data_IF_786051467794
#
_entry.id   IF_786051467794
#
_cell.length_a   1.000
_cell.length_b   1.000
_cell.length_c   1.000
_cell.angle_alpha   90.00
_cell.angle_beta   90.00
_cell.angle_gamma   90.00
#
_symmetry.space_group_name_H-M   'P 1'
#
loop_
_entity.id
_entity.type
_entity.pdbx_description
1 polymer ?
#
# COMPACT_ATOMS: atom_id res chain seq x y z
N UNK A 1 1.32 28.01 22.05
CA UNK A 1 -0.40 26.95 21.91
C UNK A 1 -1.29 27.70 20.90
N UNK A 2 -1.83 28.58 20.81
CA UNK A 2 -2.65 29.51 19.96
C UNK A 2 -2.39 29.20 18.57
N UNK A 3 -0.89 28.46 17.67
CA UNK A 3 -0.27 28.28 16.94
C UNK A 3 -0.90 26.36 16.53
N UNK A 4 -0.60 26.23 17.85
CA UNK A 4 -0.86 24.41 17.45
C UNK A 4 -2.07 24.37 17.34
N UNK A 5 -2.96 25.07 18.24
CA UNK A 5 -4.75 24.76 17.98
C UNK A 5 -5.11 24.97 16.61
N UNK A 6 -4.75 26.05 16.19
CA UNK A 6 -4.80 26.87 14.69
C UNK A 6 -4.41 25.98 13.49
N UNK A 7 -3.04 25.03 13.66
CA UNK A 7 -2.74 24.45 12.68
C UNK A 7 -3.56 23.50 12.54
N UNK A 8 -3.84 22.51 13.73
CA UNK A 8 -4.21 21.56 14.08
C UNK A 8 -5.50 21.68 13.76
N UNK A 9 -6.26 22.52 13.72
CA UNK A 9 -7.90 22.94 13.24
C UNK A 9 -7.71 22.95 11.66
N UNK A 10 -6.75 23.42 10.70
CA UNK A 10 -6.41 24.17 9.65
C UNK A 10 -5.95 22.85 8.70
N UNK A 11 -5.47 21.53 9.31
CA UNK A 11 -5.10 20.61 8.85
C UNK A 11 -6.01 19.53 9.08
N UNK A 12 -7.23 19.19 9.96
CA UNK A 12 -8.31 18.47 9.92
C UNK A 12 -9.29 19.36 9.05
N UNK A 13 -9.89 20.73 8.72
CA UNK A 13 -10.13 21.17 7.75
C UNK A 13 -10.08 20.66 6.43
N UNK A 14 -8.42 20.57 6.32
CA UNK A 14 -8.39 20.21 5.08
C UNK A 14 -7.97 18.46 4.74
N UNK A 15 -8.20 18.22 5.57
CA UNK A 15 -7.94 16.34 5.76
C UNK A 15 -9.35 15.98 4.93
N UNK A 16 -10.70 16.71 5.85
CA UNK A 16 -11.82 15.65 5.35
C UNK A 16 -11.80 16.32 3.97
N UNK A 17 -12.15 17.11 3.24
CA UNK A 17 -11.96 17.50 1.35
C UNK A 17 -10.75 16.78 1.08
N UNK A 18 -9.70 16.13 1.44
CA UNK A 18 -8.47 15.47 1.11
C UNK A 18 -9.15 14.33 0.94
N UNK A 19 -9.57 13.69 1.85
CA UNK A 19 -10.50 12.12 1.90
C UNK A 19 -11.13 12.16 1.26
N UNK A 20 -12.49 12.86 1.36
CA UNK A 20 -13.79 12.99 0.87
C UNK A 20 -13.17 12.98 -0.99
N UNK A 21 -12.09 14.10 -1.46
CA UNK A 21 -12.02 13.65 -2.83
C UNK A 21 -10.87 12.94 -3.37
N UNK A 22 -10.12 12.37 -2.33
CA UNK A 22 -9.72 11.03 -2.55
C UNK A 22 -10.48 9.64 -3.23
N UNK A 23 -10.80 9.68 -2.02
CA UNK A 23 -12.11 8.22 -2.12
C UNK A 23 -12.96 8.82 -3.63
N UNK A 24 -13.74 9.48 -3.97
CA UNK A 24 -15.02 10.03 -4.75
C UNK A 24 -13.79 9.64 -5.91
N UNK A 25 -12.67 10.17 -6.31
CA UNK A 25 -12.09 10.10 -7.27
C UNK A 25 -11.87 8.58 -7.88
N UNK A 26 -10.99 7.71 -6.96
CA UNK A 26 -10.95 6.57 -6.86
C UNK A 26 -12.21 5.93 -7.10
N UNK A 27 -13.17 6.46 -6.55
CA UNK A 27 -14.50 5.44 -6.68
C UNK A 27 -15.20 5.62 -7.75
N UNK A 28 -15.30 7.07 -8.65
CA UNK A 28 -15.04 7.27 -9.76
C UNK A 28 -14.50 7.12 -10.97
N UNK A 29 -13.36 6.42 -11.05
CA UNK A 29 -12.72 6.10 -11.63
C UNK A 29 -13.18 4.47 -11.90
N UNK A 30 -13.07 3.64 -10.84
CA UNK A 30 -13.67 2.47 -10.76
C UNK A 30 -15.32 2.14 -11.19
N UNK A 31 -15.95 3.43 -10.72
CA UNK A 31 -17.17 3.39 -11.25
C UNK A 31 -17.45 3.49 -12.83
N UNK A 32 -16.04 4.45 -13.92
CA UNK A 32 -16.70 4.48 -15.12
C UNK A 32 -15.98 3.36 -15.73
N UNK A 33 -14.95 2.83 -15.33
CA UNK A 33 -14.31 1.43 -16.24
C UNK A 33 -15.26 0.63 -16.77
N UNK A 34 -14.95 0.12 -17.67
CA UNK A 34 -16.13 -0.66 -18.87
C UNK A 34 -16.06 -1.72 -18.50
N UNK A 35 -15.81 -2.24 -16.78
CA UNK A 35 -15.76 -3.67 -16.03
C UNK A 35 -17.38 -3.51 -15.87
N UNK A 36 -18.15 -4.67 -15.43
CA UNK A 36 -19.20 -4.94 -14.53
C UNK A 36 -18.27 -5.69 -13.24
N UNK A 37 -18.89 -4.94 -11.95
CA UNK A 37 -17.79 -5.51 -11.09
C UNK A 37 -18.99 -6.61 -10.15
N UNK A 38 -20.38 -6.65 -10.08
CA UNK A 38 -21.09 -7.40 -10.12
C UNK A 38 -20.44 -9.26 -10.58
N UNK A 39 -20.66 -8.51 -11.93
CA UNK A 39 -20.25 -9.87 -12.89
C UNK A 39 -18.58 -10.41 -12.43
N UNK A 40 -17.96 -9.11 -11.75
CA UNK A 40 -16.22 -10.23 -11.95
C UNK A 40 -16.27 -10.48 -10.40
N UNK A 41 -17.19 -9.97 -9.43
CA UNK A 41 -17.06 -10.49 -7.94
C UNK A 41 -18.19 -12.20 -7.84
N UNK A 42 -18.82 -12.34 -8.94
CA UNK A 42 -20.16 -13.41 -9.02
C UNK A 42 -18.98 -14.64 -9.88
N UNK A 43 -17.90 -14.56 -10.32
CA UNK A 43 -16.73 -15.58 -10.67
C UNK A 43 -16.53 -15.11 -12.68
N UNK A 44 -16.88 -14.20 -12.73
CA UNK A 44 -16.85 -13.57 -14.21
C UNK A 44 -17.50 -14.26 -15.20
N UNK A 45 -16.95 -14.72 -16.30
CA UNK A 45 -17.76 -14.91 -17.50
C UNK A 45 -18.72 -16.19 -17.45
N UNK A 46 -18.63 -16.91 -16.77
CA UNK A 46 -19.27 -18.33 -16.11
C UNK A 46 -20.31 -18.13 -14.77
N UNK A 47 -20.16 -16.92 -14.51
CA UNK A 47 -20.76 -16.22 -13.66
C UNK A 47 -22.57 -16.81 -13.60
N UNK A 48 -23.50 -17.28 -12.66
CA UNK A 48 -24.79 -17.52 -12.69
C UNK A 48 -25.27 -15.73 -12.60
N UNK A 49 -25.97 -15.89 -13.91
CA UNK A 49 -27.19 -14.49 -13.83
C UNK A 49 -27.96 -14.17 -12.54
N UNK A 50 -28.19 -15.06 -11.94
CA UNK A 50 -28.95 -14.44 -11.19
C UNK A 50 -28.75 -14.13 -9.36
N UNK A 51 -27.15 -14.99 -9.77
CA UNK A 51 -26.10 -14.02 -8.46
C UNK A 51 -25.65 -12.94 -8.69
N UNK A 52 -25.38 -12.28 -10.20
CA UNK A 52 -25.25 -11.29 -11.03
C UNK A 52 -25.91 -10.05 -10.36
N UNK A 53 -27.20 -10.64 -10.56
CA UNK A 53 -28.25 -9.06 -10.19
C UNK A 53 -28.69 -9.58 -8.74
N UNK A 54 -28.30 -10.31 -8.09
CA UNK A 54 -28.09 -10.09 -6.39
C UNK A 54 -26.61 -9.38 -6.07
N UNK A 55 -26.09 -9.77 -6.43
CA UNK A 55 -24.56 -8.50 -5.70
C UNK A 55 -24.80 -7.51 -6.32
N UNK A 56 -25.40 -7.31 -7.81
CA UNK A 56 -25.90 -5.99 -8.18
C UNK A 56 -26.81 -5.10 -7.29
N UNK A 57 -28.51 -5.43 -6.83
CA UNK A 57 -28.69 -4.93 -5.96
C UNK A 57 -28.52 -4.76 -4.34
N UNK A 58 -27.49 -6.11 -3.86
CA UNK A 58 -26.51 -5.46 -2.56
C UNK A 58 -26.17 -4.43 -2.77
N UNK A 59 -25.35 -4.01 -3.41
CA UNK A 59 -24.12 -3.23 -3.88
C UNK A 59 -24.32 -1.83 -4.35
N UNK A 60 -25.80 -2.09 -4.74
CA UNK A 60 -26.69 -0.68 -5.04
C UNK A 60 -26.34 -0.23 -6.50
N UNK A 61 -25.27 -1.28 -7.11
CA UNK A 61 -24.62 -0.86 -8.64
C UNK A 61 -25.64 -0.72 -9.50
N UNK A 62 -27.04 -1.06 -9.41
CA UNK A 62 -28.06 -0.26 -9.81
C UNK A 62 -28.46 1.13 -10.27
N UNK A 63 -27.88 1.96 -9.28
CA UNK A 63 -28.25 2.88 -8.74
C UNK A 63 -27.26 4.32 -9.39
N UNK A 64 -27.75 5.30 -9.48
CA UNK A 64 -27.11 6.65 -9.66
C UNK A 64 -25.72 6.48 -9.15
N UNK A 65 -24.65 7.00 -9.80
CA UNK A 65 -23.44 7.02 -9.05
C UNK A 65 -23.33 7.80 -7.73
N UNK A 66 -23.93 8.48 -7.75
CA UNK A 66 -23.92 9.65 -6.53
C UNK A 66 -24.41 8.60 -5.37
N UNK A 67 -25.37 7.66 -5.46
CA UNK A 67 -26.49 6.76 -4.40
C UNK A 67 -25.25 5.65 -4.02
N UNK A 68 -24.26 5.08 -4.88
CA UNK A 68 -23.35 4.39 -5.10
C UNK A 68 -22.25 4.45 -3.96
N UNK A 69 -21.49 6.01 -3.94
CA UNK A 69 -20.72 6.52 -3.50
C UNK A 69 -21.47 6.67 -1.97
N UNK A 70 -22.49 6.98 -1.96
CA UNK A 70 -22.88 7.31 -0.40
C UNK A 70 -23.48 6.38 0.97
N UNK A 71 -23.66 5.38 -0.60
CA UNK A 71 -23.42 3.93 0.02
C UNK A 71 -22.56 3.38 0.48
N UNK A 72 -21.58 3.23 -0.27
CA UNK A 72 -20.04 3.07 -0.06
C UNK A 72 -19.26 3.62 1.06
N UNK A 73 -19.60 5.32 1.02
CA UNK A 73 -19.07 6.05 2.25
C UNK A 73 -19.50 5.79 3.40
N UNK A 74 -21.15 5.95 3.31
CA UNK A 74 -21.61 5.45 5.11
C UNK A 74 -21.57 4.23 5.50
N UNK A 75 -21.71 2.86 4.65
CA UNK A 75 -20.83 1.65 5.13
C UNK A 75 -19.62 1.50 5.28
N UNK A 76 -18.49 2.01 4.93
CA UNK A 76 -17.32 2.08 5.15
C UNK A 76 -16.83 3.08 6.76
N UNK A 77 -18.11 4.25 6.76
CA UNK A 77 -17.19 4.54 8.19
C UNK A 77 -18.44 3.61 9.30
N UNK A 78 -19.31 3.69 8.62
CA UNK A 78 -20.08 2.21 10.00
C UNK A 78 -19.83 0.97 10.27
N UNK A 79 -18.26 0.58 9.57
CA UNK A 79 -17.91 -1.12 9.36
C UNK A 79 -18.92 -1.92 8.74
N UNK A 80 -19.83 -1.72 7.97
CA UNK A 80 -20.89 -2.28 7.65
C UNK A 80 -20.47 -3.05 5.92
N UNK A 81 -19.04 -2.74 5.04
CA UNK A 81 -19.05 -2.92 3.81
C UNK A 81 -18.49 -4.86 4.58
N UNK A 82 -18.91 -5.72 3.97
CA UNK A 82 -18.82 -7.33 3.38
C UNK A 82 -17.91 -7.13 1.84
N UNK A 83 -16.57 -7.34 2.15
CA UNK A 83 -16.29 -7.67 0.76
C UNK A 83 -17.08 -9.14 -0.12
N UNK A 84 -17.41 -8.92 -1.22
CA UNK A 84 -17.92 -10.06 -2.32
C UNK A 84 -17.33 -10.94 -2.75
N UNK A 85 -15.64 -10.79 -2.40
CA UNK A 85 -14.54 -11.84 -2.75
C UNK A 85 -13.69 -12.49 -1.52
N UNK A 86 -14.09 -12.05 -0.50
CA UNK A 86 -13.24 -12.18 0.49
C UNK A 86 -14.08 -12.77 1.70
N UNK A 87 -15.23 -12.47 1.35
CA UNK A 87 -16.85 -12.73 2.70
C UNK A 87 -16.46 -11.45 3.90
N UNK A 88 -15.28 -11.08 4.43
CA UNK A 88 -15.12 -10.51 5.91
C UNK A 88 -15.36 -9.28 5.07
N UNK A 89 -15.56 -8.48 6.36
CA UNK A 89 -15.97 -7.07 6.71
C UNK A 89 -14.52 -6.16 6.12
N UNK A 90 -14.63 -5.42 5.38
CA UNK A 90 -13.20 -4.54 4.62
C UNK A 90 -12.35 -4.10 5.66
N UNK A 91 -13.13 -3.68 6.93
CA UNK A 91 -11.95 -2.95 7.84
C UNK A 91 -11.47 -4.31 8.43
N UNK A 92 -11.80 -5.81 8.71
CA UNK A 92 -10.65 -6.85 8.70
C UNK A 92 -9.55 -7.03 7.77
N UNK A 93 -10.00 -7.06 6.69
CA UNK A 93 -9.27 -7.08 5.62
C UNK A 93 -8.00 -6.32 5.57
N UNK A 94 -8.21 -4.74 5.88
CA UNK A 94 -7.73 -4.00 5.97
C UNK A 94 -6.70 -4.76 7.03
N UNK A 95 -7.20 -4.35 7.91
CA UNK A 95 -6.37 -4.93 9.55
C UNK A 95 -5.46 -5.36 9.57
N UNK A 96 -5.60 -6.61 8.37
CA UNK A 96 -4.65 -8.01 8.03
C UNK A 96 -3.91 -7.28 7.24
N UNK A 97 -3.94 -6.22 6.77
CA UNK A 97 -2.88 -6.11 5.73
C UNK A 97 -2.08 -5.07 6.11
N UNK A 98 -2.74 -3.92 7.11
CA UNK A 98 -1.81 -2.92 7.75
C UNK A 98 -0.70 -2.80 8.30
N UNK A 99 -0.36 -4.40 8.86
CA UNK A 99 1.30 -4.23 9.62
C UNK A 99 1.99 -5.09 8.72
N UNK A 100 1.85 -5.41 6.98
CA UNK A 100 2.58 -5.50 6.35
C UNK A 100 3.20 -4.47 5.56
N UNK A 101 2.06 -3.51 5.41
CA UNK A 101 2.19 -2.19 4.82
C UNK A 101 3.47 -1.16 5.56
N UNK A 102 3.00 -1.12 7.26
CA UNK A 102 3.69 -0.48 7.85
C UNK A 102 5.17 -1.23 8.24
N UNK A 103 5.82 -2.48 7.91
CA UNK A 103 6.89 -2.92 7.70
C UNK A 103 7.44 -2.83 6.80
N UNK A 104 6.99 -2.47 5.39
CA UNK A 104 7.49 -1.97 4.24
C UNK A 104 7.79 -0.36 4.48
N UNK A 105 6.89 -0.10 5.15
CA UNK A 105 7.33 1.59 5.14
C UNK A 105 8.06 2.06 6.20
N UNK A 106 8.26 0.86 7.15
CA UNK A 106 9.81 1.14 8.25
C UNK A 106 10.72 1.16 7.56
N UNK A 107 10.74 -0.35 6.36
CA UNK A 107 12.34 -0.74 5.93
C UNK A 107 12.41 0.70 4.69
N UNK A 108 11.66 0.87 4.35
CA UNK A 108 11.91 1.95 3.40
C UNK A 108 12.16 2.94 3.63
N UNK A 109 11.71 4.32 4.85
CA UNK A 109 12.44 5.04 5.61
C UNK A 109 13.46 4.68 6.36
N UNK A 110 13.94 3.32 6.32
CA UNK A 110 15.23 3.22 6.88
C UNK A 110 16.42 3.65 5.55
N UNK A 111 16.07 2.79 4.57
CA UNK A 111 17.05 3.18 3.46
C UNK A 111 17.13 4.69 3.05
N UNK A 112 16.04 5.20 3.03
CA UNK A 112 15.95 7.06 3.14
C UNK A 112 16.60 7.45 3.88
N UNK A 113 16.94 7.35 5.39
CA UNK A 113 17.46 7.89 6.72
C UNK A 113 19.07 7.51 5.78
N UNK A 114 19.58 6.12 6.26
CA UNK A 114 20.85 5.76 5.67
C UNK A 114 21.26 5.95 4.33
N UNK A 115 20.61 5.75 3.74
CA UNK A 115 21.05 5.69 2.37
C UNK A 115 20.85 6.79 1.23
N UNK A 116 19.31 7.36 1.32
CA UNK A 116 19.07 8.67 0.33
C UNK A 116 19.65 10.04 0.86
N UNK A 117 19.73 10.18 2.00
CA UNK A 117 19.70 11.39 2.67
C UNK A 117 20.99 11.62 2.88
N UNK A 118 22.31 10.54 3.04
CA UNK A 118 23.73 10.60 2.88
C UNK A 118 24.19 10.94 1.31
N UNK A 119 23.77 10.22 0.26
CA UNK A 119 24.08 10.40 -0.66
C UNK A 119 23.28 12.05 -1.58
N UNK A 120 22.30 12.64 -1.37
CA UNK A 120 21.71 13.65 -1.42
C UNK A 120 22.69 14.68 -0.44
N UNK A 121 22.86 14.18 0.87
CA UNK A 121 23.93 15.68 1.10
C UNK A 121 25.63 15.36 0.67
N UNK A 122 26.07 14.12 0.05
CA UNK A 122 27.51 13.84 -0.37
C UNK A 122 27.28 14.18 -1.57
N UNK A 123 26.30 14.19 -2.72
CA UNK A 123 26.16 15.07 -3.78
C UNK A 123 25.82 16.51 -3.92
N UNK A 124 25.56 17.52 -2.85
CA UNK A 124 25.61 18.53 -2.92
C UNK A 124 26.78 19.05 -2.25
N UNK A 125 27.47 18.60 -1.06
CA UNK A 125 28.80 18.71 -0.94
C UNK A 125 30.00 18.72 -2.03
N UNK A 126 29.38 17.81 -3.02
CA UNK A 126 30.67 17.22 -3.57
C UNK A 126 30.38 17.65 -5.22
N UNK A 127 29.50 18.77 -5.40
CA UNK A 127 28.90 19.62 -6.68
C UNK A 127 29.43 19.37 -7.65
N UNK A 128 29.05 19.11 -9.25
CA UNK A 128 30.30 18.60 -10.26
C UNK A 128 31.04 17.88 -10.28
N UNK A 129 31.09 17.37 -9.01
CA UNK A 129 32.35 16.02 -9.36
C UNK A 129 31.33 14.39 -9.92
N UNK A 130 32.63 13.54 -10.20
CA UNK A 130 32.03 12.20 -10.42
C UNK A 130 31.33 11.59 -9.61
N UNK A 131 31.03 11.66 -8.16
CA UNK A 131 30.23 11.51 -6.85
C UNK A 131 28.71 11.97 -7.09
N UNK A 132 28.97 13.24 -7.71
CA UNK A 132 27.56 13.97 -7.76
C UNK A 132 26.87 13.51 -9.21
N UNK A 133 27.63 13.52 -10.32
CA UNK A 133 26.90 13.10 -11.35
C UNK A 133 26.53 11.50 -11.01
N UNK A 134 26.94 10.82 -10.41
CA UNK A 134 26.54 9.62 -10.06
C UNK A 134 25.22 9.31 -9.44
N UNK A 135 25.46 9.44 -8.32
CA UNK A 135 24.38 9.84 -7.41
C UNK A 135 23.07 10.65 -8.23
N UNK A 136 23.02 11.77 -9.09
CA UNK A 136 22.76 11.99 -9.72
C UNK A 136 21.70 11.64 -10.98
N UNK A 137 22.47 10.24 -11.80
CA UNK A 137 22.42 9.48 -12.39
C UNK A 137 21.11 8.21 -11.96
N UNK A 138 21.45 7.78 -10.61
CA UNK A 138 20.92 7.08 -9.85
C UNK A 138 19.60 6.92 -9.47
N UNK A 139 19.14 8.89 -9.24
CA UNK A 139 18.33 9.25 -8.90
C UNK A 139 17.24 9.42 -9.52
N UNK A 140 18.14 9.96 -10.91
CA UNK A 140 16.87 9.77 -12.10
C UNK A 140 16.24 9.08 -12.87
N UNK A 141 17.29 7.57 -12.83
CA UNK A 141 16.70 6.16 -13.37
C UNK A 141 15.85 5.74 -12.38
N UNK A 142 15.91 5.74 -10.71
CA UNK A 142 14.74 5.31 -9.61
C UNK A 142 13.48 6.25 -9.90
N UNK A 143 13.36 7.39 -10.71
CA UNK A 143 12.09 8.52 -10.33
C UNK A 143 11.52 8.34 -11.67
N UNK A 144 12.68 8.16 -12.75
CA UNK A 144 12.26 8.52 -14.10
C UNK A 144 11.71 7.01 -14.45
N UNK A 145 12.20 5.78 -14.04
CA UNK A 145 11.38 4.36 -14.22
C UNK A 145 9.98 3.88 -13.57
N UNK A 146 9.25 3.25 -14.22
CA UNK A 146 7.73 3.35 -13.70
C UNK A 146 8.23 2.16 -12.57
N UNK A 147 7.55 2.34 -11.20
CA UNK A 147 7.88 1.70 -10.09
C UNK A 147 7.60 -0.33 -10.40
N UNK A 148 6.36 -0.53 -11.01
CA UNK A 148 5.99 -1.84 -10.94
C UNK A 148 7.60 -2.25 -12.30
N UNK A 149 7.70 -1.79 -13.01
CA UNK A 149 9.18 -2.11 -14.54
C UNK A 149 10.39 -2.53 -13.29
N UNK A 150 10.51 -1.87 -12.84
CA UNK A 150 12.10 -1.41 -11.73
C UNK A 150 11.56 -3.23 -10.64
N UNK A 151 10.47 -3.01 -9.99
CA UNK A 151 10.39 -3.95 -8.81
C UNK A 151 10.41 -5.87 -9.89
N UNK A 152 9.87 -5.82 -11.24
CA UNK A 152 9.98 -7.07 -12.30
C UNK A 152 11.23 -6.97 -12.16
N UNK A 153 12.41 -6.24 -12.28
CA UNK A 153 13.33 -6.15 -12.98
C UNK A 153 14.32 -6.59 -11.47
N UNK A 154 14.44 -6.37 -10.71
CA UNK A 154 14.34 -6.34 -9.35
C UNK A 154 14.44 -8.00 -9.10
N UNK A 155 13.04 -7.90 -9.02
CA UNK A 155 12.84 -9.84 -9.05
C UNK A 155 13.00 -10.29 -9.41
N UNK A 156 13.55 -10.11 -11.00
CA UNK A 156 14.35 -10.95 -11.90
C UNK A 156 15.49 -11.43 -11.66
N UNK A 157 15.86 -10.40 -11.66
CA UNK A 157 17.41 -10.54 -10.48
C UNK A 157 17.57 -10.88 -9.70
N UNK A 158 17.21 -11.27 -8.35
CA UNK A 158 17.72 -10.85 -7.14
C UNK A 158 16.85 -12.09 -6.54
N UNK A 159 15.82 -12.83 -7.34
CA UNK A 159 14.61 -13.96 -6.99
C UNK A 159 15.42 -14.83 -7.99
N UNK A 160 14.84 -14.28 -9.01
CA UNK A 160 14.90 -15.87 -10.54
C UNK A 160 16.54 -15.95 -10.66
N UNK A 161 17.40 -15.43 -10.57
CA UNK A 161 18.84 -15.03 -10.99
C UNK A 161 19.68 -15.46 -9.60
N UNK A 162 19.91 -15.05 -8.83
CA UNK A 162 20.72 -14.77 -7.46
C UNK A 162 19.96 -15.85 -6.54
N UNK A 163 18.71 -15.76 -6.12
CA UNK A 163 18.24 -16.72 -4.99
C UNK A 163 18.94 -15.78 -3.31
N UNK A 164 18.56 -14.61 -3.77
CA UNK A 164 19.14 -13.83 -2.52
C UNK A 164 17.61 -13.08 -1.61
N UNK A 165 16.46 -13.75 -2.20
CA UNK A 165 15.24 -13.52 -1.22
C UNK A 165 14.01 -14.01 -1.46
N UNK A 166 13.15 -14.36 -0.81
CA UNK A 166 12.12 -14.76 -0.98
C UNK A 166 10.58 -14.42 -1.12
N UNK A 167 9.94 -14.32 -2.21
CA UNK A 167 9.27 -13.41 -3.02
C UNK A 167 7.36 -13.84 -1.90
N UNK A 168 7.30 -15.13 -1.18
CA UNK A 168 6.13 -15.51 -0.76
C UNK A 168 6.00 -16.11 0.39
N UNK A 169 4.90 -15.39 0.76
CA UNK A 169 4.02 -15.49 2.34
C UNK A 169 4.92 -14.36 3.13
N UNK A 170 3.93 -13.98 4.34
CA UNK A 170 3.81 -13.53 5.22
C UNK A 170 4.65 -14.22 6.35
N UNK A 171 5.81 -14.12 6.90
CA UNK A 171 6.04 -14.74 8.24
C UNK A 171 5.02 -14.49 9.21
N UNK A 172 4.58 -16.09 9.51
CA UNK A 172 3.95 -16.36 10.99
C UNK A 172 4.87 -15.95 11.97
N UNK A 173 4.22 -14.66 12.62
CA UNK A 173 5.28 -14.12 13.99
C UNK A 173 4.33 -15.04 14.85
N UNK A 174 5.55 -15.64 15.89
CA UNK A 174 4.84 -16.84 16.87
C UNK A 174 4.03 -15.76 17.94
N UNK A 175 4.58 -14.35 18.09
CA UNK A 175 3.59 -13.74 19.22
C UNK A 175 3.75 -12.40 18.53
N UNK A 176 2.31 -11.66 19.23
CA UNK A 176 1.81 -10.58 18.54
C UNK A 176 2.22 -8.98 19.91
N UNK A 177 3.04 -8.28 19.88
CA UNK A 177 3.09 -7.01 21.13
C UNK A 177 2.79 -5.73 20.44
N UNK A 178 3.45 -5.06 19.37
CA UNK A 178 2.97 -4.10 18.49
C UNK A 178 1.94 -4.47 17.45
N UNK A 179 1.44 -5.91 16.98
CA UNK A 179 1.08 -5.69 15.89
C UNK A 179 1.52 -5.60 14.47
N UNK A 180 3.06 -5.57 14.84
CA UNK A 180 4.04 -5.54 13.85
C UNK A 180 5.15 -6.26 14.15
N UNK A 181 5.70 -7.53 12.98
CA UNK A 181 6.31 -8.60 13.50
C UNK A 181 7.22 -8.00 13.12
N UNK A 182 7.89 -7.24 12.48
CA UNK A 182 9.24 -6.52 12.39
C UNK A 182 10.06 -6.31 13.60
N UNK A 183 9.14 -5.00 14.47
CA UNK A 183 9.28 -4.39 15.59
C UNK A 183 8.96 -5.73 17.00
N UNK A 184 8.00 -6.41 17.18
CA UNK A 184 7.49 -7.16 17.54
C UNK A 184 9.15 -8.17 17.99
N UNK A 185 9.73 -8.39 16.61
CA UNK A 185 10.98 -9.52 17.04
C UNK A 185 12.43 -8.43 17.17
N UNK A 186 12.37 -7.45 17.62
CA UNK A 186 13.61 -6.71 18.02
C UNK A 186 12.93 -6.66 19.34
N UNK A 187 12.11 -6.39 19.82
CA UNK A 187 11.64 -6.47 21.41
C UNK A 187 12.19 -7.86 21.87
N UNK A 188 11.63 -8.51 20.84
CA UNK A 188 11.99 -10.20 22.06
C UNK A 188 13.23 -10.50 21.24
N UNK A 189 13.92 -9.94 20.66
CA UNK A 189 15.35 -10.76 20.10
C UNK A 189 15.09 -12.08 19.59
N UNK A 190 14.35 -11.93 18.82
CA UNK A 190 13.66 -12.81 17.61
C UNK A 190 14.28 -12.68 16.65
N UNK A 191 15.57 -13.30 16.23
CA UNK A 191 16.09 -13.03 15.13
C UNK A 191 15.93 -13.80 14.08
N UNK A 192 15.38 -14.91 14.58
CA UNK A 192 14.61 -15.50 12.65
C UNK A 192 13.66 -14.93 12.72
N UNK A 193 13.08 -14.47 13.37
CA UNK A 193 11.55 -14.08 12.61
C UNK A 193 12.08 -12.67 12.10
N UNK A 194 12.97 -11.62 12.70
CA UNK A 194 13.78 -10.62 12.17
C UNK A 194 14.01 -11.20 10.89
N UNK A 195 14.90 -12.12 10.35
CA UNK A 195 15.67 -12.40 9.62
C UNK A 195 14.50 -12.54 8.44
N UNK A 196 13.83 -13.63 8.83
CA UNK A 196 12.87 -13.39 7.86
C UNK A 196 12.26 -12.49 6.87
N UNK A 197 11.41 -11.77 8.01
CA UNK A 197 10.82 -10.49 7.72
C UNK A 197 12.02 -9.51 6.77
N UNK A 198 13.19 -9.36 7.24
CA UNK A 198 14.11 -8.66 6.04
C UNK A 198 14.05 -9.62 5.16
N UNK A 199 14.54 -10.89 4.66
CA UNK A 199 14.98 -11.74 3.84
C UNK A 199 13.90 -11.55 2.35
N UNK A 200 12.57 -11.04 2.94
CA UNK A 200 11.32 -11.08 1.79
C UNK A 200 10.91 -9.44 1.87
N UNK A 201 11.17 -8.43 2.90
CA UNK A 201 10.53 -7.03 2.79
C UNK A 201 11.82 -6.35 2.40
N UNK A 202 12.88 -6.61 2.49
CA UNK A 202 14.28 -5.63 1.45
C UNK A 202 13.97 -5.30 0.80
N UNK A 203 13.72 -6.29 -0.21
CA UNK A 203 13.99 -5.40 -1.83
C UNK A 203 12.39 -4.95 -2.26
N UNK A 204 11.17 -5.36 -1.81
CA UNK A 204 10.04 -4.78 -2.07
C UNK A 204 10.49 -3.01 -1.26
N UNK A 205 10.74 -3.04 -0.15
CA UNK A 205 10.87 -1.88 0.24
C UNK A 205 11.98 -0.90 -0.26
N UNK A 206 13.43 -1.51 -0.88
CA UNK A 206 14.20 -0.74 -1.62
C UNK A 206 13.06 -0.08 -3.00
N UNK A 207 12.44 -0.49 -3.60
CA UNK A 207 11.64 0.05 -4.46
C UNK A 207 10.35 1.18 -4.30
N UNK A 208 9.66 1.03 -3.19
CA UNK A 208 8.84 1.95 -2.54
C UNK A 208 9.78 3.40 -2.59
#
# INVERSE_FOLDING_TARGET
MADLKRFLFRRALTFIPTVIGVTFLVFFIAAVLPADPAKLWAGGEKANPQVVENIRREYRLDRPIWEQYLFFIKNAVTNQIVSPVSHNKVWEDLARRLPVTMQLTILAFTFIVFIGIPLGILSALKRDSIIDMIVRILALLGVSTPVFWLAYLLIFVFFTRLGWITLAGTPIAPYTITGIPLIDSIIKLDLETFRQVIERYWLPSLVL
#
